data_IF_782588014180
#
_entry.id   IF_782588014180
#
_cell.length_a   1.000
_cell.length_b   1.000
_cell.length_c   1.000
_cell.angle_alpha   90.00
_cell.angle_beta   90.00
_cell.angle_gamma   90.00
#
_symmetry.space_group_name_H-M   'P 1'
#
loop_
_entity.id
_entity.type
_entity.pdbx_description
1 polymer ?
#
# COMPACT_ATOMS: atom_id res chain seq x y z
N UNK A 1 -4.13 24.13 25.16
CA UNK A 1 -4.74 24.79 23.36
C UNK A 1 -3.83 24.38 22.34
N UNK A 2 -3.84 23.49 21.20
CA UNK A 2 -3.09 22.95 20.00
C UNK A 2 -3.41 23.71 19.00
N UNK A 3 -3.12 24.38 18.82
CA UNK A 3 -3.43 25.87 17.72
C UNK A 3 -3.16 25.04 16.59
N UNK A 4 -4.12 25.58 15.64
CA UNK A 4 -3.73 24.69 14.32
C UNK A 4 -2.17 25.22 13.49
N UNK A 5 -1.32 24.66 12.87
CA UNK A 5 0.06 24.86 12.24
C UNK A 5 -0.44 24.74 10.76
N UNK A 6 0.30 25.54 10.15
CA UNK A 6 0.68 25.58 8.68
C UNK A 6 2.03 24.11 8.78
N UNK A 7 1.44 23.25 8.32
CA UNK A 7 2.45 22.02 7.84
C UNK A 7 4.04 22.54 7.35
N UNK A 8 4.22 23.48 6.65
CA UNK A 8 5.50 24.17 5.98
C UNK A 8 6.19 24.23 7.45
N UNK A 9 5.65 25.35 8.54
CA UNK A 9 6.07 25.80 9.56
C UNK A 9 6.43 24.49 10.52
N UNK A 10 5.33 23.73 10.58
CA UNK A 10 5.43 22.62 11.87
C UNK A 10 7.28 21.49 11.41
N UNK A 11 6.87 21.40 9.92
CA UNK A 11 8.40 20.65 9.25
C UNK A 11 9.43 21.29 9.65
N UNK A 12 9.27 22.37 9.51
CA UNK A 12 10.87 23.12 10.20
C UNK A 12 11.04 23.07 11.51
N UNK A 13 10.48 23.58 12.09
CA UNK A 13 10.23 23.45 13.26
C UNK A 13 10.38 22.05 14.54
N UNK A 14 10.61 20.94 13.57
CA UNK A 14 10.70 20.07 14.25
C UNK A 14 12.15 19.02 13.99
N UNK A 15 13.18 19.23 14.94
CA UNK A 15 14.52 18.72 15.08
C UNK A 15 14.37 17.49 15.12
N UNK A 16 13.62 16.57 15.71
CA UNK A 16 14.16 15.05 15.37
C UNK A 16 13.86 14.27 13.98
N UNK A 17 13.58 12.66 14.29
CA UNK A 17 13.09 12.04 12.78
C UNK A 17 11.81 12.48 12.56
N UNK A 18 11.61 12.32 11.43
CA UNK A 18 9.98 12.58 11.15
C UNK A 18 9.95 11.04 9.94
N UNK A 19 8.67 10.49 10.40
CA UNK A 19 7.71 9.58 9.57
C UNK A 19 6.56 10.03 9.15
N UNK A 20 6.64 9.20 8.07
CA UNK A 20 5.05 9.44 7.27
C UNK A 20 4.88 8.32 6.88
N UNK A 21 3.26 8.33 7.58
CA UNK A 21 2.35 7.54 7.08
C UNK A 21 1.17 7.67 6.78
N UNK A 22 1.26 7.22 4.97
CA UNK A 22 0.06 7.33 4.07
C UNK A 22 -0.99 6.59 4.27
N UNK A 23 -2.22 6.66 4.22
CA UNK A 23 -3.51 6.18 4.00
C UNK A 23 -3.82 6.64 2.43
N UNK A 24 -5.30 5.69 2.79
CA UNK A 24 -6.23 5.98 1.15
C UNK A 24 -6.29 7.39 0.68
N UNK A 25 -6.44 8.25 1.73
CA UNK A 25 -6.42 10.24 1.05
C UNK A 25 -5.30 10.44 0.63
N UNK A 26 -4.47 9.60 0.53
CA UNK A 26 -3.15 10.52 -0.07
C UNK A 26 -3.48 10.10 -2.24
N UNK A 27 -4.23 8.71 -2.04
CA UNK A 27 -4.30 8.44 -3.40
C UNK A 27 -5.51 9.30 -4.21
N UNK A 28 -6.36 9.74 -2.87
CA UNK A 28 -8.03 9.89 -3.62
C UNK A 28 -7.03 11.83 -3.51
N UNK A 29 -6.44 11.98 -2.71
CA UNK A 29 -6.12 13.48 -3.13
C UNK A 29 -5.94 13.79 -4.28
N UNK A 30 -5.20 12.53 -4.96
CA UNK A 30 -4.71 12.38 -6.16
C UNK A 30 -5.77 12.41 -7.42
N UNK A 31 -6.65 11.48 -6.78
CA UNK A 31 -8.14 11.42 -7.84
C UNK A 31 -9.06 10.79 -7.13
N UNK A 32 -10.22 11.24 -6.74
CA UNK A 32 -11.29 10.76 -6.22
C UNK A 32 -11.65 9.47 -6.70
N UNK A 33 -11.47 9.06 -7.98
CA UNK A 33 -11.10 7.64 -8.62
C UNK A 33 -10.99 6.84 -7.67
N UNK A 34 -9.80 6.85 -6.55
CA UNK A 34 -9.15 6.05 -5.67
C UNK A 34 -10.30 5.84 -4.65
N UNK A 35 -11.47 6.43 -4.33
CA UNK A 35 -12.18 6.16 -3.05
C UNK A 35 -13.03 5.00 -3.51
N UNK A 36 -13.41 4.52 -2.48
CA UNK A 36 -14.38 3.42 -2.48
C UNK A 36 -15.29 3.10 -2.95
N UNK A 37 -16.57 4.47 -2.68
CA UNK A 37 -17.46 4.77 -4.01
C UNK A 37 -17.02 4.77 -5.14
N UNK A 38 -16.18 4.95 -5.61
CA UNK A 38 -15.47 5.00 -7.22
C UNK A 38 -15.23 4.19 -7.71
N UNK A 39 -14.74 3.35 -7.23
CA UNK A 39 -13.89 1.92 -7.13
C UNK A 39 -14.99 0.87 -7.44
N UNK A 40 -16.63 0.65 -6.51
CA UNK A 40 -17.61 0.13 -6.43
C UNK A 40 -18.59 0.61 -7.78
N UNK A 41 -18.51 1.54 -8.31
CA UNK A 41 -19.27 1.99 -9.20
C UNK A 41 -18.50 1.34 -10.52
N UNK A 42 -16.95 1.34 -10.48
CA UNK A 42 -16.54 0.55 -11.74
C UNK A 42 -16.32 -0.54 -11.64
N UNK A 43 -16.66 -1.45 -10.55
CA UNK A 43 -15.82 -2.80 -10.26
C UNK A 43 -17.24 -2.98 -11.03
N UNK A 44 -16.84 -5.11 -11.23
CA UNK A 44 -18.28 -6.12 -11.69
C UNK A 44 -19.20 -6.31 -10.28
N UNK A 45 -18.96 -5.63 -9.14
CA UNK A 45 -20.05 -5.82 -8.30
C UNK A 45 -20.33 -4.36 -7.85
N UNK A 46 -20.72 -3.50 -8.75
CA UNK A 46 -21.26 -1.97 -8.52
C UNK A 46 -23.03 -2.41 -8.69
N UNK A 47 -23.57 -3.84 -9.10
CA UNK A 47 -25.38 -3.92 -8.83
C UNK A 47 -25.14 -4.93 -7.81
N UNK A 48 -24.21 -5.48 -7.13
CA UNK A 48 -24.40 -6.38 -5.94
C UNK A 48 -25.32 -6.29 -4.06
N UNK A 49 -26.21 -6.81 -4.31
CA UNK A 49 -26.72 -6.82 -2.81
C UNK A 49 -25.51 -7.41 -1.90
N UNK A 50 -24.15 -7.73 -1.57
CA UNK A 50 -23.38 -7.67 -1.41
C UNK A 50 -22.79 -6.33 -0.48
N UNK A 51 -22.89 -5.22 -1.01
CA UNK A 51 -22.29 -4.02 -0.66
C UNK A 51 -23.69 -3.51 0.14
N UNK A 52 -24.71 -3.67 -0.17
CA UNK A 52 -26.33 -2.87 0.38
C UNK A 52 -25.36 -1.65 0.09
N UNK A 53 -25.45 -0.62 1.12
CA UNK A 53 -25.15 1.01 1.35
C UNK A 53 -24.17 1.13 1.86
N UNK A 54 -23.03 0.40 2.26
CA UNK A 54 -21.49 0.41 2.07
C UNK A 54 -20.88 0.01 1.28
N UNK A 55 -20.22 0.70 0.51
CA UNK A 55 -19.12 0.62 -0.36
C UNK A 55 -17.72 0.06 0.30
N UNK A 56 -17.54 0.39 1.55
CA UNK A 56 -15.87 -0.14 2.43
C UNK A 56 -15.94 -1.81 2.14
N UNK A 57 -15.19 -2.03 1.16
CA UNK A 57 -14.71 -3.44 0.81
C UNK A 57 -13.82 -4.09 2.00
N UNK A 58 -13.64 -3.72 2.80
CA UNK A 58 -13.01 -4.30 4.34
C UNK A 58 -14.02 -4.81 5.24
N UNK A 59 -14.91 -3.42 5.36
CA UNK A 59 -15.79 -3.80 6.15
C UNK A 59 -16.77 -4.63 5.91
N UNK A 60 -17.33 -4.65 3.98
CA UNK A 60 -18.18 -6.07 3.86
C UNK A 60 -17.51 -7.05 4.26
N UNK A 61 -16.53 -7.45 3.65
CA UNK A 61 -15.58 -8.64 3.94
C UNK A 61 -15.28 -9.24 5.09
N UNK A 62 -15.29 -8.13 6.41
CA UNK A 62 -15.52 -8.33 7.67
C UNK A 62 -16.80 -8.88 8.22
N UNK A 63 -17.83 -8.36 7.58
CA UNK A 63 -19.16 -8.78 7.95
C UNK A 63 -19.60 -10.47 7.59
N UNK A 64 -18.98 -10.63 6.07
CA UNK A 64 -18.96 -12.00 5.36
C UNK A 64 -18.17 -12.73 6.44
N UNK A 65 -16.71 -12.57 6.74
CA UNK A 65 -15.90 -13.42 7.83
C UNK A 65 -16.79 -13.76 9.02
N UNK A 66 -17.31 -12.87 9.58
CA UNK A 66 -17.96 -12.69 10.85
C UNK A 66 -19.43 -13.81 10.37
N UNK A 67 -20.24 -13.27 9.50
CA UNK A 67 -21.26 -14.71 8.85
C UNK A 67 -21.01 -16.15 8.71
N UNK A 68 -19.47 -16.11 8.29
CA UNK A 68 -18.98 -17.29 7.86
C UNK A 68 -18.78 -18.38 9.54
N UNK A 69 -18.26 -17.48 10.27
CA UNK A 69 -17.57 -17.80 11.56
C UNK A 69 -18.77 -18.60 12.49
N UNK A 70 -19.84 -17.95 12.48
CA UNK A 70 -21.38 -17.94 12.78
C UNK A 70 -21.52 -19.32 12.19
N UNK A 71 -21.85 -19.10 11.11
CA UNK A 71 -22.79 -19.98 10.56
C UNK A 71 -21.36 -21.84 10.46
N UNK A 72 -20.35 -21.45 10.62
CA UNK A 72 -19.54 -22.61 11.01
C UNK A 72 -19.38 -23.18 12.28
N UNK A 73 -19.18 -22.59 13.23
CA UNK A 73 -19.24 -23.12 14.68
C UNK A 73 -20.49 -22.82 15.63
N UNK A 74 -21.88 -22.01 15.63
CA UNK A 74 -22.79 -21.85 15.99
C UNK A 74 -23.89 -23.31 15.50
N UNK A 75 -24.00 -22.83 14.20
CA UNK A 75 -24.68 -23.92 13.41
C UNK A 75 -24.27 -24.80 12.96
N UNK A 76 -23.09 -25.11 12.92
CA UNK A 76 -22.37 -26.31 11.68
C UNK A 76 -23.40 -26.40 10.37
N UNK A 77 -23.26 -25.22 9.98
CA UNK A 77 -23.79 -25.49 8.76
C UNK A 77 -22.43 -24.93 7.60
N UNK A 78 -21.56 -25.76 7.36
CA UNK A 78 -19.88 -25.66 6.72
C UNK A 78 -20.48 -25.16 5.32
N UNK A 79 -21.38 -25.47 4.32
CA UNK A 79 -21.71 -25.36 2.56
C UNK A 79 -22.34 -23.80 3.11
N UNK A 80 -23.10 -23.43 4.11
CA UNK A 80 -23.27 -21.63 4.14
C UNK A 80 -21.96 -21.04 4.60
N UNK A 81 -21.16 -21.50 5.52
CA UNK A 81 -19.88 -20.79 6.16
C UNK A 81 -19.07 -20.52 4.68
N UNK A 82 -18.67 -21.39 3.80
CA UNK A 82 -17.90 -21.93 2.33
C UNK A 82 -18.78 -20.62 1.48
N UNK A 83 -20.05 -20.93 1.69
CA UNK A 83 -20.43 -19.70 0.65
C UNK A 83 -20.08 -18.12 0.94
N UNK A 84 -20.17 -17.66 2.18
CA UNK A 84 -19.63 -16.30 2.84
C UNK A 84 -18.09 -16.37 2.64
N UNK A 85 -17.54 -17.21 2.61
CA UNK A 85 -15.54 -17.14 1.73
C UNK A 85 -15.47 -17.20 0.58
N UNK A 86 -16.41 -17.69 -0.01
CA UNK A 86 -16.76 -17.75 -1.38
C UNK A 86 -16.51 -16.16 -1.72
N UNK A 87 -17.73 -15.63 -1.54
CA UNK A 87 -18.28 -13.89 -1.65
C UNK A 87 -17.02 -13.18 -0.90
N UNK A 88 -16.50 -13.47 0.16
CA UNK A 88 -15.30 -12.86 0.68
C UNK A 88 -14.05 -12.86 -0.45
N UNK A 89 -13.63 -13.71 -1.07
CA UNK A 89 -12.89 -13.64 -1.83
C UNK A 89 -13.44 -13.28 -3.58
N UNK A 90 -13.84 -13.00 -4.09
CA UNK A 90 -14.76 -12.89 -5.08
C UNK A 90 -14.56 -11.05 -4.75
N UNK A 91 -14.92 -10.43 -3.56
CA UNK A 91 -14.80 -9.28 -3.25
C UNK A 91 -13.43 -8.72 -3.75
N UNK A 92 -13.03 -9.00 -3.00
CA UNK A 92 -11.06 -9.13 -2.71
C UNK A 92 -10.56 -8.75 -4.06
N UNK A 93 -10.72 -10.50 -4.84
CA UNK A 93 -10.69 -10.13 -5.69
C UNK A 93 -10.34 -9.44 -7.37
N UNK A 94 -12.32 -8.86 -6.77
CA UNK A 94 -12.81 -7.68 -7.43
C UNK A 94 -12.15 -6.06 -7.34
N UNK A 95 -11.41 -6.10 -6.32
CA UNK A 95 -11.27 -4.84 -5.71
C UNK A 95 -9.77 -4.79 -6.82
N UNK A 96 -8.77 -5.66 -6.37
CA UNK A 96 -7.45 -5.95 -6.98
C UNK A 96 -7.73 -5.58 -8.56
N UNK A 97 -8.61 -6.42 -9.37
CA UNK A 97 -8.91 -6.01 -10.50
C UNK A 97 -9.10 -4.60 -11.35
N UNK A 98 -10.33 -4.72 -10.05
CA UNK A 98 -10.59 -2.62 -10.56
C UNK A 98 -9.79 -1.73 -9.91
N UNK A 99 -9.24 -2.14 -9.08
CA UNK A 99 -7.59 -0.96 -8.83
C UNK A 99 -6.73 -1.17 -10.24
N UNK A 100 -6.44 -2.67 -10.67
CA UNK A 100 -5.55 -2.58 -11.77
C UNK A 100 -5.73 -1.81 -13.20
N UNK A 101 -7.27 -1.96 -13.56
CA UNK A 101 -7.80 -1.88 -14.71
C UNK A 101 -8.22 0.33 -14.46
N UNK A 102 -7.99 0.49 -13.11
CA UNK A 102 -8.02 1.92 -12.62
C UNK A 102 -6.84 2.47 -13.40
N UNK A 103 -5.38 2.12 -12.75
CA UNK A 103 -4.57 2.82 -13.33
C UNK A 103 -4.13 2.86 -14.76
N UNK A 104 -4.76 1.82 -15.56
CA UNK A 104 -4.36 1.70 -16.64
C UNK A 104 -4.89 3.36 -17.68
N UNK A 105 -6.28 4.37 -17.07
CA UNK A 105 -6.57 5.56 -17.20
C UNK A 105 -5.84 6.54 -16.45
N UNK A 106 -4.79 6.28 -15.42
CA UNK A 106 -4.56 6.89 -14.57
C UNK A 106 -3.16 7.97 -15.27
N UNK A 107 -2.71 9.20 -15.00
CA UNK A 107 -1.71 9.61 -15.59
C UNK A 107 -1.61 10.82 -14.76
N UNK A 108 -0.11 10.39 -13.97
CA UNK A 108 0.56 11.40 -13.35
C UNK A 108 1.50 11.73 -13.54
N UNK A 109 1.43 13.44 -14.38
CA UNK A 109 2.82 14.27 -14.97
C UNK A 109 4.16 14.10 -13.85
N UNK A 110 4.68 14.71 -14.85
CA UNK A 110 6.28 14.58 -14.47
C UNK A 110 6.42 16.10 -12.76
N UNK A 111 5.35 16.93 -13.69
CA UNK A 111 4.98 17.90 -12.25
C UNK A 111 4.49 17.52 -11.03
N UNK A 112 3.26 16.94 -11.04
CA UNK A 112 2.75 16.05 -9.73
C UNK A 112 3.91 15.24 -9.10
N UNK A 113 4.44 14.33 -10.18
CA UNK A 113 5.19 13.50 -9.16
C UNK A 113 6.53 14.37 -8.54
N UNK A 114 7.12 15.19 -9.43
CA UNK A 114 7.85 16.11 -8.58
C UNK A 114 7.89 16.81 -7.56
N UNK A 115 6.15 17.83 -7.48
CA UNK A 115 5.94 17.81 -5.71
C UNK A 115 5.86 17.00 -4.98
N UNK A 116 5.10 15.81 -5.38
CA UNK A 116 4.78 14.68 -4.23
C UNK A 116 6.15 14.12 -4.27
N UNK A 117 7.31 14.06 -4.90
CA UNK A 117 8.47 13.62 -4.56
C UNK A 117 9.21 14.16 -3.71
N UNK A 118 9.10 16.19 -3.52
CA UNK A 118 9.55 16.88 -2.67
C UNK A 118 8.43 17.22 -1.31
N UNK A 119 7.82 16.65 -1.32
CA UNK A 119 7.10 16.49 -0.01
C UNK A 119 7.30 15.47 0.81
N UNK A 120 7.50 14.07 0.13
CA UNK A 120 8.31 12.83 0.61
C UNK A 120 9.66 13.08 1.00
N UNK A 121 10.46 13.99 0.55
CA UNK A 121 12.04 14.42 0.78
C UNK A 121 12.04 14.58 2.08
N UNK A 122 10.86 15.34 2.83
CA UNK A 122 10.82 15.77 3.91
C UNK A 122 10.64 14.70 4.89
N UNK A 123 10.34 13.57 4.89
CA UNK A 123 11.01 12.32 6.01
C UNK A 123 11.86 11.38 5.53
N UNK A 124 12.14 10.83 6.80
CA UNK A 124 13.14 9.71 7.10
C UNK A 124 12.36 8.30 6.67
N UNK A 125 11.41 7.95 6.79
CA UNK A 125 10.93 6.92 6.84
C UNK A 125 9.39 7.06 6.00
N UNK A 126 8.95 6.26 5.30
CA UNK A 126 7.86 6.86 4.33
C UNK A 126 6.72 5.30 4.61
N UNK A 127 5.60 5.02 5.40
CA UNK A 127 4.95 3.87 5.51
C UNK A 127 3.71 4.12 4.58
N UNK A 128 3.08 3.04 4.46
CA UNK A 128 2.06 3.06 3.42
C UNK A 128 1.29 1.88 3.69
N UNK A 129 -0.64 2.46 3.85
CA UNK A 129 -1.27 1.45 3.72
C UNK A 129 -2.35 0.88 2.64
N UNK A 130 -1.96 2.80 1.32
CA UNK A 130 -2.12 1.89 0.39
C UNK A 130 -1.73 1.06 -0.39
N UNK A 131 -2.49 0.08 -1.33
CA UNK A 131 -2.28 -0.94 -2.51
C UNK A 131 -2.03 -0.28 -3.79
N UNK A 132 -2.62 0.82 -4.43
CA UNK A 132 -2.34 1.23 -5.43
C UNK A 132 -0.91 1.27 -5.85
N UNK A 133 -0.55 1.90 -6.98
CA UNK A 133 0.51 2.31 -7.72
C UNK A 133 1.31 3.95 -7.59
N UNK A 134 0.19 4.68 -6.94
CA UNK A 134 1.02 6.42 -6.69
C UNK A 134 1.88 6.37 -6.13
N UNK A 135 2.36 5.61 -4.99
CA UNK A 135 3.68 5.75 -4.49
C UNK A 135 4.79 5.02 -4.72
N UNK A 136 4.73 4.24 -5.10
CA UNK A 136 5.13 3.59 -6.47
C UNK A 136 6.01 4.20 -7.80
N UNK A 137 4.92 5.20 -8.56
CA UNK A 137 5.52 5.97 -9.47
C UNK A 137 6.18 7.25 -8.98
N UNK A 138 5.76 7.94 -7.86
CA UNK A 138 6.78 8.78 -7.35
C UNK A 138 8.20 8.38 -6.90
N UNK A 139 8.12 7.23 -6.38
CA UNK A 139 9.52 6.34 -6.25
C UNK A 139 10.59 6.54 -7.55
N UNK A 140 9.95 5.61 -8.86
CA UNK A 140 10.74 5.95 -9.66
C UNK A 140 10.88 6.89 -10.47
N UNK A 141 10.28 8.17 -9.99
CA UNK A 141 10.40 9.76 -10.83
C UNK A 141 11.44 9.57 -9.96
N UNK A 142 11.45 9.63 -8.59
CA UNK A 142 12.60 10.21 -7.80
C UNK A 142 13.86 9.37 -8.33
N UNK A 143 13.74 8.04 -9.02
CA UNK A 143 15.19 7.05 -9.25
C UNK A 143 15.92 7.93 -10.23
N UNK A 144 14.74 8.02 -11.56
CA UNK A 144 14.41 8.79 -12.70
C UNK A 144 15.42 10.04 -12.59
N UNK A 145 15.10 10.59 -11.80
CA UNK A 145 15.61 12.21 -11.76
C UNK A 145 17.35 12.17 -11.22
N UNK A 146 17.12 11.38 -9.98
CA UNK A 146 18.55 11.00 -9.66
C UNK A 146 19.91 10.49 -10.63
N UNK A 147 19.51 9.40 -11.50
CA UNK A 147 20.29 9.10 -12.29
C UNK A 147 20.21 10.44 -13.69
N UNK A 148 19.28 10.98 -14.05
CA UNK A 148 19.11 11.74 -15.13
C UNK A 148 20.02 13.60 -15.03
N UNK A 149 19.65 14.02 -13.24
CA UNK A 149 20.49 15.26 -12.95
C UNK A 149 20.46 15.05 -11.45
N UNK A 150 21.78 14.45 -11.40
CA UNK A 150 22.33 14.50 -9.78
C UNK A 150 22.49 15.64 -9.04
N UNK A 151 22.89 16.39 -9.37
CA UNK A 151 23.33 17.90 -9.26
C UNK A 151 22.20 18.90 -8.87
N UNK A 152 20.52 18.86 -9.51
CA UNK A 152 19.23 18.88 -9.52
C UNK A 152 19.29 18.32 -7.86
N UNK A 153 19.06 16.75 -8.14
CA UNK A 153 18.56 16.06 -6.98
C UNK A 153 19.05 16.64 -5.81
N UNK A 154 20.26 16.75 -5.23
CA UNK A 154 21.15 16.77 -4.51
C UNK A 154 20.46 18.37 -4.03
N UNK A 155 20.24 19.48 -4.51
CA UNK A 155 19.77 21.07 -4.74
C UNK A 155 18.67 21.14 -3.87
N UNK A 156 17.66 19.85 -3.92
CA UNK A 156 16.20 20.20 -3.71
C UNK A 156 15.65 18.73 -2.92
N UNK A 157 16.25 17.93 -1.99
CA UNK A 157 16.17 16.94 -0.82
C UNK A 157 16.87 17.71 -0.54
N UNK A 158 15.86 18.09 0.97
CA UNK A 158 15.55 18.60 2.20
C UNK A 158 16.43 18.10 3.19
N UNK A 159 16.37 16.40 3.31
CA UNK A 159 16.75 15.53 4.22
C UNK A 159 18.82 14.87 3.35
N UNK A 160 19.41 15.07 4.40
CA UNK A 160 20.81 14.85 3.41
C UNK A 160 20.96 13.47 3.04
N UNK A 161 21.28 12.73 2.34
CA UNK A 161 20.98 11.55 2.16
C UNK A 161 19.65 10.75 1.46
N UNK A 162 18.76 11.53 1.53
CA UNK A 162 17.36 10.93 1.07
C UNK A 162 17.61 9.94 0.19
N UNK A 163 16.92 9.25 -0.35
CA UNK A 163 17.20 8.22 -1.57
C UNK A 163 16.25 7.26 -1.33
N UNK A 164 15.23 7.54 -2.11
CA UNK A 164 13.59 6.50 -1.68
C UNK A 164 13.88 5.01 -2.17
N UNK A 165 14.22 4.23 -0.97
CA UNK A 165 14.63 2.89 -1.05
C UNK A 165 13.19 1.44 -0.91
N UNK A 166 12.73 0.77 -1.34
CA UNK A 166 11.38 0.06 -0.81
C UNK A 166 12.38 -1.30 -0.32
N UNK A 167 13.70 -1.46 -0.59
CA UNK A 167 14.54 -2.93 -0.47
C UNK A 167 14.30 -3.67 -1.43
N UNK A 168 14.10 -3.64 -2.50
CA UNK A 168 13.39 -4.69 -3.52
C UNK A 168 14.83 -4.07 -4.13
N UNK A 169 15.70 -4.84 -5.31
CA UNK A 169 16.70 -5.30 -6.06
C UNK A 169 16.56 -6.21 -6.99
N UNK A 170 17.52 -6.04 -8.01
CA UNK A 170 17.78 -7.10 -9.22
C UNK A 170 18.33 -7.95 -8.33
N UNK A 171 17.40 -9.30 -8.83
CA UNK A 171 17.90 -10.48 -9.08
C UNK A 171 19.14 -10.71 -9.92
N UNK A 172 19.85 -12.04 -9.85
CA UNK A 172 20.84 -12.46 -10.63
C UNK A 172 20.46 -12.81 -12.48
N UNK A 173 19.53 -13.09 -12.01
CA UNK A 173 18.64 -13.80 -13.58
C UNK A 173 17.69 -12.26 -13.38
N UNK A 174 17.62 -12.38 -14.93
CA UNK A 174 17.09 -10.79 -15.57
C UNK A 174 15.44 -10.64 -15.02
N UNK A 175 15.32 -11.48 -14.17
CA UNK A 175 13.90 -11.31 -13.90
C UNK A 175 13.39 -10.37 -12.70
N UNK A 176 12.01 -9.70 -12.21
CA UNK A 176 11.74 -8.90 -11.52
C UNK A 176 12.51 -8.82 -10.26
N UNK A 177 12.79 -7.90 -9.07
CA UNK A 177 13.30 -7.76 -8.12
C UNK A 177 12.59 -8.41 -6.86
N UNK A 178 14.07 -8.71 -6.15
CA UNK A 178 13.56 -9.73 -4.89
C UNK A 178 13.56 -8.49 -3.83
N UNK A 179 13.03 -9.12 -2.69
CA UNK A 179 12.94 -8.27 -1.33
C UNK A 179 14.37 -8.76 -0.54
N UNK A 180 15.77 -7.55 -0.69
CA UNK A 180 16.82 -8.11 0.50
C UNK A 180 17.41 -7.46 1.62
N UNK A 181 17.07 -7.29 2.74
CA UNK A 181 16.93 -6.50 3.77
C UNK A 181 18.29 -6.05 4.01
N UNK A 182 19.51 -6.70 3.67
CA UNK A 182 20.85 -6.37 3.94
C UNK A 182 21.76 -5.78 3.00
N UNK A 183 20.83 -5.06 1.98
CA UNK A 183 21.77 -4.79 0.98
C UNK A 183 21.83 -3.51 0.56
N UNK A 184 20.79 -2.62 1.26
CA UNK A 184 20.54 -1.24 1.76
C UNK A 184 19.72 -1.08 2.21
N UNK A 185 19.94 0.78 3.02
CA UNK A 185 19.31 0.80 4.12
C UNK A 185 18.06 1.19 3.36
N UNK A 186 16.88 0.48 3.56
CA UNK A 186 15.52 0.70 3.19
C UNK A 186 14.85 1.86 4.04
N UNK A 187 13.83 2.95 3.38
CA UNK A 187 13.11 3.79 3.94
C UNK A 187 11.68 4.40 3.60
N UNK A 188 11.36 2.99 2.57
CA UNK A 188 9.85 3.48 2.39
C UNK A 188 9.25 2.00 2.22
N UNK A 189 8.04 1.76 2.85
CA UNK A 189 7.39 0.33 3.51
C UNK A 189 5.93 0.06 3.25
N UNK A 190 5.86 -1.11 2.32
CA UNK A 190 4.36 -1.19 2.25
C UNK A 190 3.64 -2.01 3.35
N UNK A 191 2.96 -1.47 4.33
CA UNK A 191 2.80 -2.14 5.23
C UNK A 191 1.64 -3.40 4.96
N UNK A 192 0.40 -2.96 3.95
CA UNK A 192 -0.41 -3.81 3.75
C UNK A 192 -0.69 -4.30 1.78
N UNK A 193 1.11 -4.20 1.86
CA UNK A 193 1.58 -4.62 0.03
C UNK A 193 0.95 -3.67 -0.80
N UNK A 194 0.85 -3.93 -2.00
CA UNK A 194 0.54 -3.27 -3.38
C UNK A 194 0.73 -4.22 -4.87
N UNK A 195 0.14 -3.05 -5.65
CA UNK A 195 0.31 -4.02 -6.45
C UNK A 195 1.29 -4.49 -7.76
N UNK A 196 2.19 -3.95 -7.26
CA UNK A 196 3.63 -4.57 -7.77
C UNK A 196 4.30 -5.26 -7.09
N UNK A 197 3.08 -5.58 -5.85
CA UNK A 197 4.15 -6.91 -5.14
C UNK A 197 3.61 -8.06 -5.29
N UNK A 198 4.61 -8.73 -5.28
CA UNK A 198 4.02 -10.34 -5.42
C UNK A 198 4.58 -11.49 -4.50
N UNK A 199 4.34 -12.40 -3.82
CA UNK A 199 4.86 -13.48 -2.87
C UNK A 199 5.08 -14.80 -3.25
N UNK A 200 5.53 -15.59 -2.94
CA UNK A 200 5.73 -16.66 -2.91
C UNK A 200 5.74 -17.44 -1.70
N UNK A 201 6.39 -18.69 -1.57
CA UNK A 201 6.35 -19.53 -0.17
C UNK A 201 7.78 -19.11 0.71
N UNK A 202 8.58 -18.15 -0.09
CA UNK A 202 10.58 -18.20 0.19
C UNK A 202 10.30 -16.46 0.01
N UNK A 203 10.13 -15.99 -1.54
CA UNK A 203 10.57 -14.72 -1.00
C UNK A 203 9.29 -13.37 -1.37
N UNK A 204 9.72 -12.32 -1.56
CA UNK A 204 8.57 -11.22 -2.22
C UNK A 204 9.45 -10.25 -3.39
N UNK A 205 8.63 -10.53 -4.19
CA UNK A 205 8.64 -9.78 -5.38
C UNK A 205 8.39 -8.58 -5.71
N UNK A 206 9.42 -7.80 -6.26
CA UNK A 206 8.74 -6.19 -7.30
C UNK A 206 8.80 -6.17 -8.71
N UNK A 207 7.39 -6.34 -9.16
CA UNK A 207 7.47 -6.15 -10.75
C UNK A 207 7.89 -4.96 -10.90
N UNK A 208 8.69 -5.19 -12.16
CA UNK A 208 9.37 -4.12 -12.55
C UNK A 208 9.08 -4.08 -14.05
N UNK A 209 9.41 -2.67 -14.89
CA UNK A 209 9.23 -2.62 -16.09
C UNK A 209 10.05 -3.77 -17.29
N UNK A 210 9.83 -3.95 -18.23
CA UNK A 210 10.50 -4.87 -18.96
C UNK A 210 10.63 -4.27 -20.31
N UNK A 211 11.79 -3.80 -20.29
CA UNK A 211 12.01 -2.78 -21.66
C UNK A 211 12.48 -3.74 -22.88
N UNK A 212 12.33 -5.03 -22.56
CA UNK A 212 13.07 -6.32 -23.72
C UNK A 212 11.65 -6.57 -25.05
N UNK A 213 10.30 -6.34 -24.06
CA UNK A 213 9.21 -6.69 -24.58
C UNK A 213 8.42 -5.38 -24.54
N UNK A 214 8.58 -4.37 -23.75
CA UNK A 214 7.48 -2.65 -23.81
C UNK A 214 6.30 -3.17 -22.68
N UNK A 215 6.48 -4.26 -21.70
CA UNK A 215 5.43 -4.42 -20.42
C UNK A 215 5.31 -3.55 -19.64
N UNK A 216 4.50 -3.03 -19.27
CA UNK A 216 4.37 -2.01 -18.22
C UNK A 216 3.96 -2.87 -16.78
N UNK A 217 3.87 -2.69 -15.63
CA UNK A 217 3.91 -2.95 -14.29
C UNK A 217 2.04 -3.74 -14.30
N UNK A 218 1.38 -2.42 -14.72
CA UNK A 218 -0.11 -2.73 -14.60
C UNK A 218 -0.08 -4.16 -15.82
N UNK A 219 0.34 -4.31 -17.13
CA UNK A 219 0.43 -5.03 -17.87
C UNK A 219 0.86 -6.45 -17.62
N UNK A 220 1.84 -6.55 -16.57
CA UNK A 220 2.57 -7.35 -16.01
C UNK A 220 1.74 -8.23 -14.83
N UNK A 221 0.81 -7.13 -13.86
CA UNK A 221 -0.04 -6.91 -13.09
C UNK A 221 -1.42 -8.26 -13.46
N UNK A 222 -1.65 -7.65 -14.39
CA UNK A 222 -3.02 -8.17 -15.66
C UNK A 222 -2.62 -9.54 -15.76
N UNK A 223 -1.57 -10.20 -16.58
CA UNK A 223 -0.69 -11.09 -17.02
C UNK A 223 -1.24 -12.22 -15.73
N UNK A 224 -0.67 -11.71 -14.41
CA UNK A 224 -0.94 -12.76 -13.38
C UNK A 224 -2.15 -13.00 -12.61
N UNK A 225 -3.18 -11.63 -12.71
CA UNK A 225 -4.44 -11.47 -12.42
C UNK A 225 -5.41 -13.07 -12.73
N UNK A 226 -4.72 -12.87 -14.65
CA UNK A 226 -5.34 -13.63 -15.29
C UNK A 226 -4.98 -15.42 -15.57
N UNK A 227 -4.03 -15.31 -14.68
CA UNK A 227 -3.77 -16.88 -13.96
C UNK A 227 -4.12 -16.90 -12.90
N UNK A 228 -5.08 -15.97 -12.29
CA UNK A 228 -5.34 -16.41 -10.44
C UNK A 228 -4.09 -16.18 -9.69
N UNK A 229 -3.01 -15.69 -9.92
CA UNK A 229 -2.03 -15.09 -8.87
C UNK A 229 -2.41 -13.52 -8.52
N UNK A 230 -2.68 -13.09 -7.32
CA UNK A 230 -2.82 -12.17 -6.75
C UNK A 230 -1.52 -11.31 -6.47
N UNK A 231 -1.81 -10.25 -6.49
CA UNK A 231 -0.80 -9.04 -5.99
C UNK A 231 -0.91 -9.61 -4.57
N UNK A 232 0.72 -8.95 -3.80
CA UNK A 232 0.37 -9.88 -2.17
C UNK A 232 -0.11 -7.78 -1.65
N UNK A 233 -1.41 -7.72 -1.48
CA UNK A 233 -2.61 -7.21 -1.16
C UNK A 233 -3.42 -7.12 0.17
N UNK A 234 -3.16 -7.10 1.24
CA UNK A 234 -3.93 -7.13 2.69
C UNK A 234 -5.38 -6.57 2.56
N UNK A 235 -6.35 -7.22 2.27
CA UNK A 235 -7.42 -6.32 2.37
C UNK A 235 -8.46 -7.47 3.25
N UNK A 236 -8.11 -7.96 3.99
CA UNK A 236 -8.77 -8.62 5.16
C UNK A 236 -9.19 -8.08 5.87
N UNK A 237 -10.81 -8.01 6.32
CA UNK A 237 -12.16 -6.74 6.99
C UNK A 237 -11.55 -6.38 8.59
N UNK A 238 -10.64 -7.42 9.60
CA UNK A 238 -10.20 -6.78 10.38
C UNK A 238 -9.13 -6.93 11.19
N UNK A 239 -8.67 -6.25 11.84
CA UNK A 239 -7.03 -5.71 12.18
C UNK A 239 -6.62 -7.29 13.09
N UNK A 240 -7.12 -8.12 13.40
CA UNK A 240 -6.07 -9.18 13.91
C UNK A 240 -5.96 -10.38 12.89
N UNK A 241 -6.52 -10.59 11.88
CA UNK A 241 -6.70 -11.10 10.59
C UNK A 241 -5.30 -10.60 9.80
N UNK A 242 -5.45 -9.59 9.80
CA UNK A 242 -4.60 -8.53 9.14
C UNK A 242 -3.13 -8.97 9.90
N UNK A 243 -3.22 -8.62 10.87
CA UNK A 243 -2.06 -8.45 11.47
C UNK A 243 -1.25 -10.31 11.55
N UNK A 244 -1.86 -11.50 11.63
CA UNK A 244 -2.05 -12.69 11.22
C UNK A 244 -1.07 -12.42 9.43
N UNK A 245 -1.84 -11.91 8.77
CA UNK A 245 -1.06 -12.14 7.41
C UNK A 245 0.16 -11.39 7.53
N UNK A 246 0.28 -10.17 7.95
CA UNK A 246 1.18 -9.27 8.12
C UNK A 246 2.52 -9.90 8.31
N UNK A 247 2.75 -10.98 9.52
CA UNK A 247 3.40 -11.95 10.51
C UNK A 247 3.84 -12.67 9.51
N UNK A 248 3.01 -13.45 8.86
CA UNK A 248 2.82 -14.32 7.64
C UNK A 248 4.14 -14.40 6.21
N UNK A 249 4.12 -13.29 6.42
CA UNK A 249 5.15 -12.80 5.33
C UNK A 249 5.98 -12.14 5.18
N UNK A 250 7.26 -12.29 5.37
CA UNK A 250 8.62 -11.62 5.64
C UNK A 250 8.70 -10.65 5.51
N UNK A 251 8.20 -9.94 3.95
CA UNK A 251 8.40 -8.66 3.57
C UNK A 251 7.64 -7.79 4.43
N UNK A 252 6.32 -7.94 4.75
CA UNK A 252 5.32 -7.05 5.41
C UNK A 252 5.33 -7.45 6.79
N UNK A 253 5.96 -8.44 7.40
CA UNK A 253 6.31 -8.54 9.34
C UNK A 253 7.53 -7.81 9.37
N UNK A 254 8.41 -7.78 8.38
CA UNK A 254 9.54 -6.62 8.69
C UNK A 254 9.09 -4.97 8.34
N UNK A 255 8.52 -4.55 7.44
CA UNK A 255 7.55 -3.57 7.51
C UNK A 255 7.09 -2.81 8.43
N UNK A 256 6.44 -3.89 9.44
CA UNK A 256 5.60 -3.48 10.31
C UNK A 256 6.50 -3.52 11.57
N UNK A 257 7.46 -4.36 11.66
CA UNK A 257 8.52 -4.16 12.35
C UNK A 257 9.40 -2.56 12.38
N UNK A 258 9.93 -2.07 11.27
CA UNK A 258 10.28 -1.18 11.33
C UNK A 258 9.34 0.11 11.56
N UNK A 259 8.19 -0.24 11.38
CA UNK A 259 6.52 1.00 12.18
C UNK A 259 6.80 0.95 13.43
N UNK A 260 6.90 -0.39 13.91
CA UNK A 260 6.97 -0.24 15.54
C UNK A 260 8.32 0.54 16.28
N UNK A 261 9.35 0.50 15.15
CA UNK A 261 10.66 1.18 15.95
C UNK A 261 11.62 2.37 15.53
N UNK A 262 9.84 3.03 15.06
CA UNK A 262 10.18 4.64 14.94
C UNK A 262 10.24 5.44 15.86
N UNK A 263 11.41 6.47 15.36
CA UNK A 263 11.69 7.25 17.04
C UNK A 263 11.12 8.95 16.19
N UNK A 264 10.85 9.65 17.28
CA UNK A 264 10.72 10.96 16.40
C UNK A 264 9.08 11.17 16.51
N UNK A 265 8.89 12.05 15.73
CA UNK A 265 8.05 12.61 15.22
C UNK A 265 7.03 11.54 14.02
N UNK A 266 5.95 10.90 13.69
CA UNK A 266 4.92 10.52 13.29
C UNK A 266 3.92 11.25 12.58
N UNK A 267 3.71 12.16 11.17
CA UNK A 267 2.70 12.52 10.15
C UNK A 267 1.75 11.38 9.59
N UNK A 268 0.74 11.52 9.67
CA UNK A 268 -0.14 10.95 9.16
C UNK A 268 -1.27 11.65 8.14
N UNK A 269 -1.42 11.09 6.50
CA UNK A 269 -1.93 11.89 5.77
C UNK A 269 -2.84 10.63 5.37
N UNK A 270 -4.08 11.12 5.41
CA UNK A 270 -5.17 10.81 4.52
C UNK A 270 -5.76 8.89 5.23
N UNK A 271 -5.84 8.72 6.46
CA UNK A 271 -5.84 7.62 7.18
C UNK A 271 -7.26 7.75 7.96
N UNK A 272 -7.97 6.85 8.01
CA UNK A 272 -9.61 7.18 8.88
C UNK A 272 -9.27 7.17 9.78
N UNK A 273 -8.60 6.30 10.78
CA UNK A 273 -8.17 6.43 11.82
C UNK A 273 -9.20 5.48 12.54
N UNK A 274 -9.92 4.12 11.57
CA UNK A 274 -10.88 3.10 11.78
C UNK A 274 -10.11 2.07 12.66
N UNK A 275 -10.82 1.21 13.28
CA UNK A 275 -10.38 -0.01 14.69
C UNK A 275 -10.24 -1.19 13.53
N UNK A 276 -10.56 -1.46 12.07
CA UNK A 276 -10.00 -2.43 11.36
C UNK A 276 -8.72 -2.18 10.86
N UNK A 277 -8.15 -0.68 11.19
CA UNK A 277 -6.42 -0.45 11.45
C UNK A 277 -5.65 -0.42 12.86
N UNK A 278 -6.24 -1.29 13.62
CA UNK A 278 -6.06 -0.72 15.05
C UNK A 278 -4.46 -1.62 15.79
N UNK A 279 -4.16 -2.26 14.76
CA UNK A 279 -3.18 -3.19 15.06
C UNK A 279 -1.49 -1.77 14.07
N UNK A 280 -2.23 -0.94 13.44
CA UNK A 280 -1.48 0.49 13.43
C UNK A 280 -0.99 0.84 14.51
N UNK A 281 -2.37 1.61 15.27
CA UNK A 281 -2.34 2.19 16.67
C UNK A 281 -1.49 1.45 17.61
N UNK A 282 -2.03 0.35 17.79
CA UNK A 282 -1.04 -0.05 18.91
C UNK A 282 0.31 -0.34 18.60
N UNK A 283 0.60 -0.58 17.40
CA UNK A 283 2.14 -0.39 16.63
C UNK A 283 2.66 1.44 17.64
N UNK A 284 1.63 2.17 17.13
CA UNK A 284 1.91 3.94 17.00
C UNK A 284 2.34 4.23 18.94
N UNK A 285 1.46 3.63 19.61
CA UNK A 285 1.52 3.79 21.03
C UNK A 285 2.43 2.75 21.59
N UNK A 286 3.42 1.82 20.82
CA UNK A 286 3.94 1.25 21.41
C UNK A 286 5.75 1.63 21.11
N UNK A 287 5.34 2.57 19.99
CA UNK A 287 6.65 3.63 20.06
C UNK A 287 7.29 4.10 20.89
N UNK A 288 9.15 3.78 21.04
CA UNK A 288 9.89 4.42 22.13
C UNK A 288 9.72 6.14 22.40
#
# INVERSE_FOLDING_TARGET
MTGLRNFEDLIQDIDCDKNLLLGNGFSIACSDIFSYDSILKKSSLCNSDLFCDNSDYEKVIENLNFKKEVYQLANEEYEIAQMYESWSEEIKWDLVNTLTKLHDKVYTSDKENHNTFLFLSDFNNIFTLNYDLLLYWVIIYAVRLYQSNFDYYKNIVHINNFYPRDGFDRSQSESDCIWCQDKWIQNVFYLHGGLHLFCDSENTYKLKYASSNNLSIIDKTKYWLERGTSPLVIIEGNSVDKLKWIRGNHYLNYCYEQFCQIQGVLFIHGHSLDDKDKHIFDAINTNP
#
